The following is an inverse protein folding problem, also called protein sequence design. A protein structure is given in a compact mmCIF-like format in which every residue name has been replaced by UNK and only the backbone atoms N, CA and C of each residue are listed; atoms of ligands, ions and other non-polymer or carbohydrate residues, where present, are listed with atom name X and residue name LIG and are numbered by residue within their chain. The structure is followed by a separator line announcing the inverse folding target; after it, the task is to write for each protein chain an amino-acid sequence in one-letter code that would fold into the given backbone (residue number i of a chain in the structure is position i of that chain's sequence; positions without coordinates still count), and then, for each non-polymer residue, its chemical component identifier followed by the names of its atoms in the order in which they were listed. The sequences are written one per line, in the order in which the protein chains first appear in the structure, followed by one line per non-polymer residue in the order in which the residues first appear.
data_IF_824595903563
#
_entry.id   IF_824595903563
#
_cell.length_a   1.000
_cell.length_b   1.000
_cell.length_c   1.000
_cell.angle_alpha   90.00
_cell.angle_beta   90.00
_cell.angle_gamma   90.00
#
_symmetry.space_group_name_H-M   'P 1'
#
loop_
_entity.id
_entity.type
_entity.pdbx_description
1 polymer ?
#
# COMPACT_ATOMS: atom_id res chain seq x y z
N UNK A 1 -22.81 17.98 12.00
CA UNK A 1 -21.55 18.12 12.95
C UNK A 1 -21.40 16.94 13.41
N UNK A 2 -19.61 16.42 13.64
CA UNK A 2 -19.74 15.27 14.02
C UNK A 2 -18.54 15.82 15.11
N UNK A 3 -18.72 15.00 16.67
CA UNK A 3 -17.86 15.22 18.02
C UNK A 3 -16.74 14.00 17.39
N UNK A 4 -15.62 15.02 17.45
CA UNK A 4 -14.33 14.08 17.54
C UNK A 4 -13.51 14.56 19.41
N UNK A 5 -12.72 13.23 19.65
CA UNK A 5 -12.43 13.10 20.79
C UNK A 5 -10.85 13.34 20.45
N UNK A 6 -9.83 13.87 21.13
CA UNK A 6 -8.45 13.62 21.30
C UNK A 6 -8.02 13.39 21.99
N UNK A 7 -7.66 12.23 22.49
CA UNK A 7 -7.16 11.68 23.93
C UNK A 7 -5.68 11.23 24.15
N UNK A 8 -5.09 12.07 24.79
CA UNK A 8 -3.87 11.31 25.14
C UNK A 8 -3.39 10.09 26.36
N UNK A 9 -3.01 9.17 25.62
CA UNK A 9 -2.83 8.28 26.41
C UNK A 9 -0.74 8.34 26.93
N UNK A 10 -0.88 8.00 28.08
CA UNK A 10 0.84 8.02 28.68
C UNK A 10 0.81 6.45 29.62
N UNK A 11 1.93 5.80 29.21
CA UNK A 11 2.17 4.66 30.01
C UNK A 11 3.48 4.65 30.62
N UNK A 12 3.98 4.30 31.50
CA UNK A 12 5.64 4.48 31.93
C UNK A 12 5.67 2.87 32.42
N UNK A 13 6.86 2.29 31.42
CA UNK A 13 7.46 0.95 31.87
C UNK A 13 9.19 1.13 32.09
N UNK A 14 9.09 0.90 33.40
CA UNK A 14 10.93 0.96 34.28
C UNK A 14 10.83 2.83 33.94
N UNK A 15 12.36 2.95 32.73
CA UNK A 15 12.81 4.52 32.66
C UNK A 15 12.65 5.07 31.78
N UNK A 16 11.15 4.37 30.95
CA UNK A 16 10.65 4.77 29.39
C UNK A 16 9.36 5.28 29.73
N UNK A 17 8.81 6.00 29.35
CA UNK A 17 7.42 6.94 29.13
C UNK A 17 7.09 6.96 27.24
N UNK A 18 5.90 5.60 27.33
CA UNK A 18 5.55 5.59 26.26
C UNK A 18 4.57 7.08 25.77
N UNK A 19 4.23 7.20 25.20
CA UNK A 19 2.30 8.23 24.75
C UNK A 19 1.99 8.11 23.80
N UNK A 20 0.55 7.57 23.69
CA UNK A 20 0.06 7.49 22.12
C UNK A 20 -1.34 8.77 22.75
N UNK A 21 -1.44 8.94 21.08
CA UNK A 21 -2.82 10.43 21.26
C UNK A 21 -3.75 9.72 20.10
N UNK A 22 -4.58 9.06 20.70
CA UNK A 22 -6.01 8.81 20.10
C UNK A 22 -6.61 9.45 19.99
N UNK A 23 -7.60 9.01 18.37
CA UNK A 23 -8.75 10.13 18.00
C UNK A 23 -9.89 9.26 18.17
N UNK A 24 -11.08 9.51 18.74
CA UNK A 24 -12.51 9.15 18.94
C UNK A 24 -13.16 9.71 17.77
N UNK A 25 -13.90 9.07 16.68
CA UNK A 25 -14.82 9.83 15.64
C UNK A 25 -16.10 8.54 15.78
N UNK A 26 -17.14 9.40 16.23
CA UNK A 26 -18.11 8.48 17.16
C UNK A 26 -17.88 6.82 17.98
N UNK A 27 -18.16 5.80 17.10
CA UNK A 27 -17.71 4.02 18.57
C UNK A 27 -16.47 4.14 17.73
N UNK A 28 -15.67 4.80 16.62
CA UNK A 28 -14.72 4.48 16.00
C UNK A 28 -13.28 5.30 17.12
N UNK A 29 -12.32 4.41 17.32
CA UNK A 29 -10.97 4.88 18.45
C UNK A 29 -10.02 4.49 17.02
N UNK A 30 -8.72 5.51 17.02
CA UNK A 30 -7.47 5.52 16.04
C UNK A 30 -6.25 5.74 16.91
N UNK A 31 -5.67 5.39 16.81
CA UNK A 31 -4.39 5.70 16.91
C UNK A 31 -3.84 6.39 15.73
N UNK A 32 -3.37 7.70 16.16
CA UNK A 32 -2.67 9.03 15.41
C UNK A 32 -1.26 8.21 14.42
N UNK A 33 -1.38 7.77 14.07
CA UNK A 33 -0.30 7.37 12.80
C UNK A 33 0.48 8.59 12.03
N UNK A 34 -0.62 9.72 11.99
CA UNK A 34 -0.22 10.67 11.25
C UNK A 34 0.69 11.89 12.01
N UNK A 35 0.71 13.20 11.51
CA UNK A 35 1.27 14.42 12.12
C UNK A 35 0.84 15.13 13.31
N UNK A 36 0.87 15.22 14.52
CA UNK A 36 -0.08 15.89 15.72
C UNK A 36 0.04 17.15 15.33
N UNK A 37 0.69 17.74 14.46
CA UNK A 37 0.33 18.95 14.24
C UNK A 37 -0.33 19.02 13.52
N UNK A 38 -0.23 18.38 11.85
CA UNK A 38 -1.99 18.59 11.28
C UNK A 38 -2.78 18.46 11.83
N UNK A 39 -3.34 17.87 12.53
CA UNK A 39 -4.49 17.29 13.78
C UNK A 39 -5.00 18.56 14.32
N UNK A 40 -3.75 19.46 15.32
CA UNK A 40 -4.00 20.30 15.22
C UNK A 40 -4.46 21.04 14.51
N UNK A 41 -3.94 21.65 13.08
CA UNK A 41 -3.92 22.99 12.76
C UNK A 41 -5.91 22.62 12.07
N UNK A 42 -6.25 21.60 11.84
CA UNK A 42 -7.51 21.30 11.46
C UNK A 42 -8.85 21.54 12.63
N UNK A 43 -8.28 21.32 13.48
CA UNK A 43 -9.29 21.58 14.69
C UNK A 43 -9.27 22.78 15.27
N UNK A 44 -8.31 23.35 15.20
CA UNK A 44 -8.06 24.86 15.71
C UNK A 44 -8.79 25.93 14.41
N UNK A 45 -9.08 25.39 13.13
CA UNK A 45 -9.15 26.25 11.52
C UNK A 45 -10.59 25.93 11.89
N UNK A 46 -11.48 24.72 12.40
CA UNK A 46 -12.51 24.61 11.95
C UNK A 46 -13.31 23.69 12.89
N UNK A 47 -13.01 24.07 14.01
CA UNK A 47 -13.69 23.65 15.16
C UNK A 47 -14.77 25.07 15.49
N UNK A 48 -15.96 24.47 15.41
CA UNK A 48 -17.75 25.81 16.03
C UNK A 48 -17.11 25.56 17.55
N UNK A 49 -16.53 24.36 18.24
CA UNK A 49 -16.66 24.68 19.56
C UNK A 49 -15.29 23.21 20.19
N UNK A 50 -14.55 23.97 21.30
CA UNK A 50 -14.37 22.95 21.66
C UNK A 50 -13.95 22.63 23.35
N UNK A 51 -14.11 21.73 23.94
CA UNK A 51 -14.33 21.46 25.20
C UNK A 51 -13.08 20.28 25.96
N UNK A 52 -12.80 21.18 26.97
CA UNK A 52 -11.64 20.14 27.56
C UNK A 52 -11.82 18.91 28.25
N UNK A 53 -11.79 17.42 28.02
CA UNK A 53 -12.35 16.69 28.68
C UNK A 53 -12.43 16.57 30.23
N UNK A 54 -12.94 16.33 31.31
CA UNK A 54 -12.83 16.25 32.08
C UNK A 54 -12.02 15.33 32.99
N UNK A 55 -10.50 16.08 33.94
CA UNK A 55 -9.73 15.29 34.20
C UNK A 55 -8.37 15.57 32.88
N UNK A 56 -8.54 16.03 32.35
CA UNK A 56 -7.12 17.23 31.52
C UNK A 56 -6.49 16.32 30.46
N UNK A 57 -6.95 15.03 30.38
CA UNK A 57 -6.34 14.47 29.23
C UNK A 57 -6.75 14.08 28.16
N UNK A 58 -7.35 15.12 27.51
CA UNK A 58 -7.90 15.23 26.49
C UNK A 58 -8.90 15.95 25.96
N UNK A 59 -9.41 16.46 24.95
CA UNK A 59 -10.31 17.95 24.22
C UNK A 59 -11.40 16.89 23.34
N UNK A 60 -12.61 17.76 23.40
CA UNK A 60 -13.68 16.79 22.23
C UNK A 60 -13.92 18.10 21.63
N UNK A 61 -13.86 18.20 20.35
CA UNK A 61 -14.05 18.96 19.26
C UNK A 61 -15.61 18.82 18.00
N UNK A 62 -16.11 19.91 18.14
CA UNK A 62 -17.47 19.81 17.17
C UNK A 62 -17.25 20.25 15.93
N UNK A 63 -16.97 19.47 14.62
CA UNK A 63 -16.02 19.31 13.52
C UNK A 63 -17.26 19.40 12.46
N UNK A 64 -17.13 20.10 11.06
CA UNK A 64 -17.84 19.27 9.81
C UNK A 64 -17.51 17.83 9.68
N UNK A 65 -18.26 17.40 9.03
CA UNK A 65 -18.11 15.92 8.40
C UNK A 65 -16.72 15.87 7.64
N UNK A 66 -16.28 16.33 6.71
CA UNK A 66 -14.90 16.55 5.92
C UNK A 66 -14.12 16.56 6.63
N UNK A 67 -14.01 17.60 7.96
CA UNK A 67 -13.23 17.46 8.97
C UNK A 67 -13.05 16.01 9.10
N UNK A 68 -13.80 15.43 10.06
CA UNK A 68 -13.98 14.30 10.64
C UNK A 68 -13.23 13.08 9.55
N UNK A 69 -13.58 13.00 8.25
CA UNK A 69 -12.90 12.61 7.41
C UNK A 69 -11.38 12.47 6.91
N UNK A 70 -11.01 13.89 6.62
CA UNK A 70 -9.55 14.08 7.10
C UNK A 70 -8.91 14.00 7.93
N UNK A 71 -9.41 14.04 9.51
CA UNK A 71 -8.58 13.52 10.58
C UNK A 71 -8.98 12.15 10.73
N UNK A 72 -9.74 11.05 10.19
CA UNK A 72 -9.79 9.72 9.88
C UNK A 72 -8.90 8.67 8.76
N UNK A 73 -8.48 9.73 7.84
CA UNK A 73 -7.35 9.63 7.00
C UNK A 73 -5.97 10.34 7.70
N UNK A 74 -5.91 11.10 8.70
CA UNK A 74 -4.75 11.15 8.68
C UNK A 74 -4.34 10.19 9.61
N UNK A 75 -5.50 9.64 10.74
CA UNK A 75 -4.92 8.79 11.71
C UNK A 75 -5.17 7.30 10.40
N UNK A 76 -4.96 6.67 9.68
CA UNK A 76 -5.57 5.76 9.06
C UNK A 76 -3.74 5.70 8.29
N UNK A 77 -3.35 6.56 7.42
CA UNK A 77 -2.46 7.05 6.36
C UNK A 77 -1.20 7.28 6.89
N UNK A 78 -0.10 7.12 6.96
CA UNK A 78 1.21 7.21 7.69
C UNK A 78 1.93 8.49 6.97
N UNK A 79 1.18 8.88 5.69
CA UNK A 79 2.29 9.44 4.81
C UNK A 79 1.62 11.38 4.39
N UNK A 80 0.21 10.95 5.07
CA UNK A 80 -0.35 12.53 4.63
C UNK A 80 0.19 13.86 4.80
N UNK A 81 0.41 14.81 3.93
CA UNK A 81 0.54 15.96 4.03
C UNK A 81 -0.24 16.97 4.53
N UNK A 82 -0.32 18.24 4.84
CA UNK A 82 -1.05 19.48 5.14
C UNK A 82 -1.92 19.76 4.15
N UNK A 83 -1.48 19.52 2.89
CA UNK A 83 -2.19 20.29 1.57
C UNK A 83 -3.19 18.95 1.24
N UNK A 84 -2.68 17.60 1.19
CA UNK A 84 -3.75 16.52 1.01
C UNK A 84 -4.64 16.48 1.95
N UNK A 85 -4.60 17.01 3.39
CA UNK A 85 -5.72 16.76 4.27
C UNK A 85 -6.48 18.16 4.13
N UNK A 86 -5.82 19.43 3.93
CA UNK A 86 -6.81 20.52 3.52
C UNK A 86 -7.84 20.11 2.28
N UNK A 87 -6.91 19.54 1.85
CA UNK A 87 -8.04 19.43 0.22
C UNK A 87 -8.93 18.70 0.32
N UNK A 88 -8.64 17.40 1.65
CA UNK A 88 -10.22 16.64 2.12
C UNK A 88 -11.06 17.45 2.33
N UNK A 89 -10.52 18.18 3.37
CA UNK A 89 -11.85 19.32 3.80
C UNK A 89 -12.68 20.22 3.04
N UNK A 90 -11.69 20.19 1.89
CA UNK A 90 -12.58 21.38 1.15
C UNK A 90 -13.81 20.25 -0.08
N UNK A 91 -13.22 19.06 -0.46
CA UNK A 91 -13.29 17.98 -1.24
C UNK A 91 -14.62 17.56 -0.81
N UNK A 92 -14.47 17.20 0.49
CA UNK A 92 -15.15 15.91 1.38
C UNK A 92 -14.57 14.15 1.09
N UNK A 93 -13.74 14.16 0.13
CA UNK A 93 -13.29 13.13 -0.72
C UNK A 93 -11.40 12.70 -0.32
N UNK A 94 -11.09 11.88 -0.11
CA UNK A 94 -10.12 11.20 -0.02
C UNK A 94 -9.08 10.58 -1.27
N UNK A 95 -8.17 10.55 -1.58
CA UNK A 95 -6.94 9.98 -2.55
C UNK A 95 -7.48 8.41 -2.51
N UNK A 96 -7.82 7.71 -1.02
CA UNK A 96 -8.37 6.66 -1.09
C UNK A 96 -9.58 6.53 -1.65
N UNK A 97 -10.30 7.42 -1.46
CA UNK A 97 -11.73 7.11 -2.35
C UNK A 97 -11.91 7.41 -3.74
N UNK A 98 -11.36 7.80 -4.17
CA UNK A 98 -11.08 8.10 -5.91
C UNK A 98 -10.33 7.01 -6.61
N UNK A 99 -9.32 6.30 -5.26
CA UNK A 99 -8.79 5.15 -5.95
C UNK A 99 -9.52 4.11 -5.76
N UNK A 100 -10.14 3.73 -4.75
CA UNK A 100 -11.70 3.19 -4.61
C UNK A 100 -12.12 2.97 -5.67
N UNK A 101 -12.77 4.09 -6.09
CA UNK A 101 -13.46 4.20 -7.15
C UNK A 101 -13.32 3.61 -8.33
N UNK A 102 -11.62 4.37 -8.61
CA UNK A 102 -10.64 3.82 -9.44
C UNK A 102 -10.88 1.97 -9.25
N UNK A 103 -11.13 1.53 -8.46
CA UNK A 103 -10.62 0.34 -8.60
C UNK A 103 -12.36 -0.71 -9.01
N UNK A 104 -13.50 0.38 -8.75
CA UNK A 104 -15.00 0.06 -9.33
C UNK A 104 -15.98 -0.62 -7.75
N UNK A 105 -14.83 0.12 -7.15
CA UNK A 105 -15.98 -0.28 -5.32
C UNK A 105 -17.23 0.70 -5.64
N UNK A 106 -17.71 0.75 -4.99
CA UNK A 106 -18.88 1.41 -4.83
C UNK A 106 -17.92 2.01 -3.54
N UNK A 107 -17.91 3.77 -3.01
CA UNK A 107 -17.38 4.36 -1.68
C UNK A 107 -19.13 5.25 -0.82
N UNK A 108 -19.96 5.16 -1.03
CA UNK A 108 -20.61 6.01 -0.79
C UNK A 108 -21.10 5.19 1.01
N UNK A 109 -21.12 6.16 1.66
CA UNK A 109 -21.09 5.77 3.25
C UNK A 109 -20.20 5.09 3.39
N UNK A 110 -18.95 4.66 3.07
CA UNK A 110 -18.07 3.82 3.51
C UNK A 110 -17.33 4.71 4.33
N UNK A 111 -16.45 4.58 5.05
CA UNK A 111 -15.15 4.84 6.22
C UNK A 111 -13.83 4.65 5.67
N UNK A 112 -12.79 5.44 5.73
CA UNK A 112 -11.59 4.89 5.43
C UNK A 112 -11.12 3.31 5.60
N UNK A 113 -11.30 3.39 7.07
CA UNK A 113 -11.50 1.88 7.59
C UNK A 113 -12.02 0.83 6.87
N UNK A 114 -13.05 0.76 6.47
CA UNK A 114 -13.96 0.19 5.68
C UNK A 114 -12.94 0.04 4.15
N UNK A 115 -12.83 1.00 3.69
CA UNK A 115 -12.27 0.62 2.62
C UNK A 115 -11.08 0.16 2.56
N UNK A 116 -9.88 0.69 3.52
CA UNK A 116 -8.44 -0.43 3.63
C UNK A 116 -8.91 -1.45 4.04
N UNK A 117 -9.92 -2.22 4.93
CA UNK A 117 -10.18 -3.31 4.97
C UNK A 117 -10.78 -4.45 4.29
N UNK A 118 -10.99 -3.57 2.47
CA UNK A 118 -11.41 -3.82 1.47
C UNK A 118 -10.63 -4.94 0.92
N UNK A 119 -11.25 -6.63 0.97
CA UNK A 119 -9.86 -7.95 0.32
C UNK A 119 -10.88 -8.02 -0.76
N UNK A 120 -10.29 -7.57 -2.26
CA UNK A 120 -10.62 -7.92 -3.26
C UNK A 120 -9.91 -8.97 -3.72
N UNK A 121 -10.82 -9.65 -3.93
CA UNK A 121 -10.08 -11.71 -4.45
C UNK A 121 -10.85 -12.10 -6.31
N UNK A 122 -10.07 -12.52 -6.74
CA UNK A 122 -10.38 -12.75 -8.54
C UNK A 122 -8.99 -14.06 -8.36
N UNK A 123 -10.08 -15.21 -8.64
CA UNK A 123 -9.27 -16.38 -8.92
C UNK A 123 -8.09 -16.84 -8.06
N UNK A 124 -6.46 -16.65 -8.51
CA UNK A 124 -5.37 -17.11 -7.78
C UNK A 124 -4.83 -15.46 -7.25
N UNK A 125 -5.67 -14.26 -7.40
CA UNK A 125 -4.90 -13.12 -7.15
C UNK A 125 -6.07 -12.37 -5.99
N UNK A 126 -5.55 -11.31 -5.11
CA UNK A 126 -5.63 -10.84 -3.88
C UNK A 126 -5.10 -9.56 -3.62
N UNK A 127 -5.92 -8.47 -4.03
CA UNK A 127 -5.48 -7.06 -3.55
C UNK A 127 -6.19 -6.84 -2.25
N UNK A 128 -4.46 -6.70 -1.95
CA UNK A 128 -5.05 -5.52 -0.59
C UNK A 128 -4.78 -4.50 -0.20
N UNK A 129 -5.19 -3.24 0.40
CA UNK A 129 -5.04 -1.82 0.72
C UNK A 129 -5.04 -1.26 1.65
N UNK A 130 -4.66 -2.80 3.11
CA UNK A 130 -4.18 -2.08 4.51
C UNK A 130 -3.24 -1.37 4.74
N UNK A 131 -2.06 -1.08 3.21
CA UNK A 131 -0.76 -0.47 3.75
C UNK A 131 -1.01 0.91 2.61
N UNK A 132 -2.11 1.09 2.46
CA UNK A 132 -2.57 2.03 1.14
C UNK A 132 -1.46 3.56 1.87
N UNK A 133 -0.67 3.94 0.77
CA UNK A 133 -0.72 4.27 -0.46
C UNK A 133 0.14 2.90 -1.09
N UNK A 134 0.88 2.05 -0.39
CA UNK A 134 1.58 0.83 -0.80
C UNK A 134 0.40 0.11 -0.53
N UNK A 135 0.34 -1.04 -2.20
CA UNK A 135 -0.24 -2.35 -2.26
C UNK A 135 0.15 -2.99 -2.24
N UNK A 136 -0.28 -4.47 -2.03
CA UNK A 136 0.14 -5.53 -1.74
C UNK A 136 -0.80 -6.70 -3.14
N UNK A 137 -0.26 -6.87 -4.17
CA UNK A 137 -0.97 -8.12 -5.04
C UNK A 137 -0.15 -9.36 -4.34
N UNK A 138 -0.99 -10.03 -4.15
CA UNK A 138 -1.05 -11.26 -3.72
C UNK A 138 -1.27 -12.61 -5.53
N UNK A 139 -0.53 -12.86 -5.92
CA UNK A 139 -0.52 -13.86 -7.47
C UNK A 139 -0.17 -15.65 -6.54
N UNK A 140 -1.41 -16.10 -6.35
CA UNK A 140 -0.98 -17.49 -5.42
C UNK A 140 0.07 -17.08 -4.00
N UNK A 141 0.83 -18.00 -3.96
CA UNK A 141 2.02 -17.44 -2.75
C UNK A 141 2.71 -16.61 -2.73
N UNK A 142 2.76 -15.88 -4.20
CA UNK A 142 3.78 -14.68 -4.20
C UNK A 142 2.86 -12.90 -4.22
N UNK A 143 4.42 -12.52 -3.68
CA UNK A 143 3.15 -11.24 -3.60
C UNK A 143 4.37 -10.35 -4.34
N UNK A 144 3.34 -8.94 -4.92
CA UNK A 144 3.83 -7.98 -5.84
C UNK A 144 3.61 -6.41 -4.71
N UNK A 145 4.43 -5.96 -4.45
CA UNK A 145 4.72 -4.70 -3.19
C UNK A 145 4.39 -3.18 -4.38
N UNK A 146 3.68 -2.70 -4.64
CA UNK A 146 3.94 -1.18 -5.48
C UNK A 146 3.17 -0.16 -4.50
N UNK A 147 3.03 1.07 -5.49
CA UNK A 147 2.66 1.95 -4.77
C UNK A 147 1.10 2.19 -5.84
N UNK A 148 -0.05 2.53 -5.69
CA UNK A 148 -1.44 3.20 -6.20
C UNK A 148 -1.22 3.96 -7.51
N UNK A 149 -0.75 4.75 -7.29
CA UNK A 149 -0.86 5.78 -8.77
C UNK A 149 -0.30 5.37 -10.26
N UNK A 150 -1.34 5.53 -10.54
CA UNK A 150 -1.36 5.23 -11.70
C UNK A 150 -2.22 3.35 -12.04
N UNK A 151 -2.38 2.94 -11.22
CA UNK A 151 -2.62 1.57 -11.54
C UNK A 151 -3.90 1.30 -11.14
N UNK A 152 -4.51 2.31 -10.60
CA UNK A 152 -6.32 2.00 -10.71
C UNK A 152 -7.04 1.57 -11.56
N UNK A 153 -7.15 1.98 -12.80
CA UNK A 153 -7.84 0.85 -14.40
C UNK A 153 -7.13 0.11 -14.58
N UNK A 154 -5.77 -0.52 -14.48
CA UNK A 154 -5.07 -1.61 -14.26
C UNK A 154 -5.60 -2.98 -13.92
N UNK A 155 -5.37 -2.31 -12.17
CA UNK A 155 -6.12 -3.35 -11.37
C UNK A 155 -7.33 -3.67 -11.52
N UNK A 156 -8.00 -2.68 -11.70
CA UNK A 156 -10.15 -3.08 -11.65
C UNK A 156 -10.27 -3.66 -13.03
N UNK A 157 -9.65 -3.73 -14.27
CA UNK A 157 -9.40 -4.87 -15.26
C UNK A 157 -8.62 -6.08 -14.73
N UNK A 158 -7.98 -5.95 -14.04
CA UNK A 158 -7.08 -7.45 -13.94
C UNK A 158 -7.73 -8.28 -12.69
N UNK A 159 -9.00 -7.32 -11.68
CA UNK A 159 -9.69 -7.91 -10.89
C UNK A 159 -11.33 -8.53 -11.10
N UNK A 160 -11.40 -8.03 -12.27
CA UNK A 160 -12.57 -8.94 -13.24
C UNK A 160 -12.30 -9.47 -14.13
N UNK A 161 -11.06 -10.09 -14.16
CA UNK A 161 -10.58 -11.09 -15.29
C UNK A 161 -10.26 -11.06 -16.55
N UNK A 162 -10.26 -9.74 -16.96
CA UNK A 162 -9.49 -8.78 -18.19
C UNK A 162 -8.06 -8.76 -18.30
N UNK A 163 -7.90 -9.79 -17.66
CA UNK A 163 -5.72 -10.04 -17.89
C UNK A 163 -5.67 -10.58 -19.03
N UNK A 164 -4.60 -9.91 -19.48
CA UNK A 164 -4.16 -10.84 -20.97
C UNK A 164 -2.99 -12.06 -20.32
N UNK A 165 -2.92 -13.15 -21.32
CA UNK A 165 -1.80 -13.85 -20.60
C UNK A 165 -0.64 -13.45 -20.72
N UNK A 166 -0.13 -12.69 -21.23
CA UNK A 166 1.12 -11.95 -21.37
C UNK A 166 1.56 -10.81 -19.75
N UNK A 167 -0.02 -10.42 -19.43
CA UNK A 167 -0.08 -9.79 -18.58
C UNK A 167 -0.05 -10.08 -17.06
N UNK A 168 -0.48 -11.75 -16.99
CA UNK A 168 -0.67 -12.71 -16.12
C UNK A 168 1.34 -13.22 -16.15
N UNK A 169 1.53 -13.13 -17.16
CA UNK A 169 3.17 -13.83 -17.28
C UNK A 169 4.26 -12.64 -16.73
N UNK A 170 3.36 -11.17 -17.04
CA UNK A 170 4.65 -10.38 -16.66
C UNK A 170 4.29 -10.42 -14.71
N UNK A 171 3.49 -10.22 -14.38
CA UNK A 171 2.88 -10.35 -12.53
C UNK A 171 3.96 -11.39 -12.43
N UNK A 172 4.14 -12.72 -13.05
CA UNK A 172 4.80 -13.60 -12.25
C UNK A 172 6.38 -13.41 -12.35
N UNK A 173 6.68 -13.08 -13.59
CA UNK A 173 7.98 -11.96 -13.66
C UNK A 173 8.19 -10.90 -12.12
N UNK A 174 7.53 -9.94 -12.22
CA UNK A 174 7.83 -9.13 -11.30
C UNK A 174 7.77 -9.80 -10.16
N UNK A 175 6.80 -10.41 -9.37
CA UNK A 175 7.27 -11.65 -8.34
C UNK A 175 8.26 -11.93 -8.01
N UNK A 176 9.36 -12.11 -9.00
CA UNK A 176 10.48 -12.31 -8.67
C UNK A 176 11.99 -11.34 -8.69
N UNK A 177 11.35 -10.40 -8.59
CA UNK A 177 12.31 -8.87 -8.36
C UNK A 177 12.06 -8.53 -7.15
N UNK A 178 13.42 -7.88 -6.70
CA UNK A 178 13.28 -7.01 -5.28
C UNK A 178 12.42 -5.52 -5.37
N UNK A 179 11.87 -5.35 -3.93
CA UNK A 179 10.48 -4.60 -3.77
C UNK A 179 10.74 -3.27 -4.90
N UNK A 180 11.92 -3.16 -4.79
CA UNK A 180 11.83 -0.95 -5.30
C UNK A 180 12.07 -1.59 -7.20
N UNK A 181 12.34 -2.90 -7.56
CA UNK A 181 11.89 -3.59 -9.14
C UNK A 181 10.53 -3.17 -9.29
N UNK A 182 9.87 -4.27 -8.15
CA UNK A 182 8.28 -4.80 -8.50
C UNK A 182 7.67 -3.32 -9.00
N UNK A 183 8.04 -2.02 -7.75
CA UNK A 183 6.90 -0.77 -8.06
C UNK A 183 7.71 -0.34 -9.42
N UNK A 184 8.48 -0.53 -9.93
CA UNK A 184 9.17 0.07 -11.32
C UNK A 184 8.81 -0.46 -12.29
N UNK A 185 8.30 -1.80 -12.29
CA UNK A 185 7.60 -2.88 -13.03
C UNK A 185 6.48 -2.77 -13.09
N UNK A 186 5.63 -2.52 -12.21
CA UNK A 186 4.57 -2.74 -12.16
C UNK A 186 3.86 -1.48 -12.42
N UNK A 187 4.32 -0.16 -12.25
CA UNK A 187 4.26 1.27 -13.01
C UNK A 187 4.23 0.73 -14.71
N UNK A 188 5.54 0.54 -14.99
CA UNK A 188 5.22 0.28 -16.54
C UNK A 188 4.27 -0.73 -17.02
N UNK A 189 3.80 -1.95 -16.23
CA UNK A 189 3.09 -2.63 -16.37
C UNK A 189 1.42 -2.42 -16.81
N UNK A 190 1.16 -1.48 -15.10
CA UNK A 190 0.06 -0.73 -15.69
C UNK A 190 -0.38 -0.31 -16.89
N UNK A 191 1.03 0.94 -17.25
CA UNK A 191 0.81 2.05 -18.53
C UNK A 191 1.31 1.04 -19.93
N UNK A 192 1.48 0.37 -20.01
CA UNK A 192 1.72 -0.82 -21.08
C UNK A 192 2.37 -0.18 -21.95
N UNK A 193 3.71 -0.32 -20.78
CA UNK A 193 4.92 0.15 -21.53
C UNK A 193 6.28 -0.97 -21.52
N UNK A 194 5.64 -2.11 -20.43
CA UNK A 194 6.55 -2.59 -19.97
C UNK A 194 6.47 -3.95 -21.40
N UNK A 195 8.14 -3.94 -21.96
CA UNK A 195 8.69 -5.04 -22.86
C UNK A 195 8.62 -5.98 -22.37
N UNK A 196 8.77 -7.37 -22.74
CA UNK A 196 9.23 -8.64 -22.13
C UNK A 196 10.37 -8.65 -22.07
N UNK A 197 11.48 -8.15 -23.21
CA UNK A 197 12.90 -8.13 -23.13
C UNK A 197 13.41 -7.06 -21.85
N UNK A 198 12.98 -6.25 -21.72
CA UNK A 198 12.98 -5.86 -20.27
C UNK A 198 12.96 -6.36 -19.10
N UNK A 199 11.77 -6.90 -18.38
CA UNK A 199 11.26 -7.63 -18.18
C UNK A 199 12.37 -8.94 -17.79
N UNK A 200 13.04 -9.62 -18.34
CA UNK A 200 13.47 -11.29 -18.62
C UNK A 200 15.00 -10.23 -17.87
N UNK A 201 15.21 -9.48 -18.94
CA UNK A 201 16.58 -8.65 -18.14
C UNK A 201 16.79 -8.40 -16.48
N UNK A 202 15.79 -7.77 -15.92
CA UNK A 202 15.25 -7.30 -14.82
C UNK A 202 15.02 -8.59 -13.90
N UNK A 203 14.73 -9.93 -14.51
CA UNK A 203 14.76 -11.05 -13.14
C UNK A 203 16.08 -11.87 -13.38
N UNK A 204 17.01 -11.68 -14.52
CA UNK A 204 18.25 -12.35 -14.69
C UNK A 204 18.98 -11.65 -13.74
N UNK A 205 19.25 -10.17 -13.56
CA UNK A 205 20.06 -9.52 -12.82
C UNK A 205 19.30 -9.45 -11.33
N UNK A 206 18.00 -9.48 -11.25
CA UNK A 206 17.61 -9.52 -9.88
C UNK A 206 18.16 -11.12 -9.17
N UNK A 207 18.03 -12.09 -9.70
CA UNK A 207 18.13 -13.17 -9.60
C UNK A 207 19.77 -13.79 -9.41
N UNK A 208 20.46 -13.47 -10.44
CA UNK A 208 21.59 -13.01 -10.27
C UNK A 208 22.63 -12.52 -9.42
N UNK A 209 22.63 -11.41 -8.67
CA UNK A 209 23.01 -10.58 -7.75
C UNK A 209 22.70 -10.58 -6.70
N UNK A 210 21.30 -11.33 -6.62
CA UNK A 210 20.76 -11.86 -4.91
C UNK A 210 21.45 -12.91 -4.23
N UNK A 211 22.25 -12.99 -3.34
CA UNK A 211 22.31 -14.10 -2.90
C UNK A 211 22.08 -14.75 -1.66
N UNK A 212 20.53 -14.07 -1.42
CA UNK A 212 19.71 -14.55 -0.97
C UNK A 212 18.63 -15.18 -1.37
N UNK A 213 18.32 -15.58 -2.69
CA UNK A 213 17.13 -15.80 -3.26
C UNK A 213 17.25 -17.72 -3.15
N UNK A 214 16.52 -18.01 -2.87
CA UNK A 214 16.18 -19.84 -2.17
C UNK A 214 16.23 -20.59 -3.95
N UNK A 215 16.71 -21.72 -3.60
CA UNK A 215 16.65 -22.19 -4.83
C UNK A 215 15.27 -22.73 -6.12
N UNK A 216 14.67 -22.94 -5.36
CA UNK A 216 12.99 -22.37 -5.77
C UNK A 216 12.40 -21.62 -6.72
N UNK A 217 12.92 -19.91 -6.28
CA UNK A 217 13.00 -18.47 -6.43
C UNK A 217 13.70 -18.60 -7.55
N UNK A 218 15.12 -18.97 -7.22
CA UNK A 218 15.74 -19.65 -8.92
C UNK A 218 15.35 -20.15 -10.13
N UNK A 219 14.94 -21.80 -9.44
CA UNK A 219 14.32 -22.54 -10.71
C UNK A 219 12.90 -21.76 -11.28
N UNK A 220 12.21 -21.21 -10.66
CA UNK A 220 11.03 -20.47 -10.81
C UNK A 220 11.38 -19.74 -11.86
N UNK A 221 12.68 -18.86 -11.56
CA UNK A 221 13.04 -17.58 -12.67
C UNK A 221 13.84 -18.78 -13.86
N UNK A 222 14.55 -19.29 -14.09
CA UNK A 222 14.72 -20.38 -15.04
C UNK A 222 13.25 -20.47 -15.89
N UNK A 223 12.80 -20.83 -14.58
CA UNK A 223 11.72 -21.26 -15.82
C UNK A 223 10.71 -20.38 -16.52
N UNK A 224 10.14 -19.16 -15.95
CA UNK A 224 9.37 -18.30 -16.49
C UNK A 224 10.67 -17.47 -17.56
N UNK A 225 11.91 -17.59 -17.45
CA UNK A 225 12.74 -16.81 -18.80
C UNK A 225 12.63 -18.26 -19.70
N UNK A 226 12.99 -19.41 -19.77
CA UNK A 226 12.62 -20.32 -21.17
C UNK A 226 11.14 -20.09 -21.63
N UNK A 227 9.89 -20.20 -20.26
CA UNK A 227 8.82 -19.83 -21.42
C UNK A 227 8.31 -18.91 -22.21
N UNK A 228 9.37 -17.78 -21.49
CA UNK A 228 8.87 -16.20 -22.54
C UNK A 228 9.77 -16.22 -23.39
N UNK A 229 10.52 -17.14 -24.05
CA UNK A 229 11.66 -16.93 -25.53
C UNK A 229 13.11 -16.10 -24.92
N UNK A 230 13.46 -16.72 -23.76
CA UNK A 230 14.71 -16.39 -23.26
C UNK A 230 15.70 -17.08 -22.20
N UNK A 231 15.95 -18.31 -23.03
CA UNK A 231 16.73 -19.74 -23.04
C UNK A 231 18.13 -19.28 -22.76
N UNK A 232 18.68 -18.71 -23.59
CA UNK A 232 20.27 -18.01 -22.95
C UNK A 232 20.47 -17.42 -21.84
N UNK A 233 19.67 -16.44 -21.38
CA UNK A 233 19.51 -16.27 -19.96
C UNK A 233 19.21 -17.04 -19.03
N UNK A 234 18.21 -18.03 -19.28
CA UNK A 234 18.11 -18.96 -18.42
C UNK A 234 19.12 -19.75 -17.85
N UNK A 235 20.11 -20.20 -19.10
CA UNK A 235 21.33 -21.01 -18.59
C UNK A 235 22.14 -20.32 -18.32
N UNK A 236 22.75 -19.19 -18.76
CA UNK A 236 23.57 -18.41 -17.67
C UNK A 236 22.97 -18.28 -16.29
N UNK A 237 21.74 -17.85 -15.78
CA UNK A 237 21.52 -17.67 -14.74
C UNK A 237 21.93 -19.25 -13.59
N UNK A 238 21.66 -20.20 -14.47
CA UNK A 238 21.59 -21.68 -13.89
C UNK A 238 23.66 -21.80 -13.79
N UNK A 239 24.44 -21.04 -14.94
CA UNK A 239 25.94 -21.56 -14.83
C UNK A 239 26.59 -20.80 -13.29
N UNK A 240 25.50 -19.24 -13.35
CA UNK A 240 26.57 -18.50 -12.76
C UNK A 240 25.94 -18.78 -11.21
N UNK A 241 25.17 -19.77 -10.59
CA UNK A 241 24.56 -20.09 -9.76
C UNK A 241 24.94 -21.27 -9.05
N UNK A 242 25.00 -22.55 -9.87
CA UNK A 242 26.42 -23.60 -9.92
C UNK A 242 27.46 -23.34 -9.52
N UNK A 243 28.17 -22.24 -10.26
CA UNK A 243 29.50 -21.79 -9.70
C UNK A 243 29.48 -20.90 -8.59
N UNK A 244 28.50 -19.97 -8.27
CA UNK A 244 28.68 -19.68 -6.74
C UNK A 244 28.53 -20.59 -5.97
N UNK A 245 27.43 -21.77 -5.40
CA UNK A 245 27.80 -22.75 -4.63
C UNK A 245 28.17 -23.90 -4.61
N UNK A 246 29.94 -23.68 -5.30
CA UNK A 246 31.00 -24.70 -5.27
C UNK A 246 32.18 -24.10 -4.79
N UNK A 247 32.27 -22.38 -4.74
CA UNK A 247 32.80 -21.54 -4.68
C UNK A 247 33.14 -20.97 -3.19
N UNK A 248 32.09 -21.38 -2.15
CA UNK A 248 32.21 -20.73 -0.71
C UNK A 248 32.36 -22.08 0.11
N UNK A 249 33.46 -22.86 0.42
CA UNK A 249 33.43 -23.74 1.85
C UNK A 249 34.65 -23.44 1.89
#
# INVERSE_FOLDING_TARGET
MVLISVHFESSAYFNYINYHLGVKIGDMYFELKGDTSVLAHLINKYATKITVDEGGYGYSAEVPESVALAVEYLASIRTSMKEEVEEIVRTGTTKLHKFAEELGLSVEGRTVSSILSTDMTFQNLRLCLIDYPALTLSLCEKTIKFRSEGTGNFLRRLMRGGATEDEMSALEGISLLGERAQEKYMRRLAAGTLSKKALAVAVYRSLSSSKSASRETIKEGVEWLKKNGHEEKAAELIVKKALCEGGCS
#
